data_IF_959804149536
#
_entry.id   IF_959804149536
#
_cell.length_a   1.000
_cell.length_b   1.000
_cell.length_c   1.000
_cell.angle_alpha   90.00
_cell.angle_beta   90.00
_cell.angle_gamma   90.00
#
_symmetry.space_group_name_H-M   'P 1'
#
loop_
_entity.id
_entity.type
_entity.pdbx_description
1 polymer ?
#
# COMPACT_ATOMS: atom_id res chain seq x y z
N UNK A 1 -0.99 7.88 -11.05
CA UNK A 1 -1.74 6.46 -10.90
C UNK A 1 -0.89 5.55 -10.14
N UNK A 2 -1.01 4.54 -9.44
CA UNK A 2 -0.40 4.20 -8.03
C UNK A 2 0.66 3.05 -8.73
N UNK A 3 1.75 2.99 -9.15
CA UNK A 3 2.80 2.18 -9.43
C UNK A 3 3.04 0.36 -8.38
N UNK A 4 2.99 1.80 -7.15
CA UNK A 4 3.63 0.49 -5.77
C UNK A 4 3.16 0.44 -4.21
N UNK A 5 2.88 -0.42 -3.51
CA UNK A 5 2.27 -0.08 -2.60
C UNK A 5 2.85 -0.86 -1.34
N UNK A 6 3.41 -0.31 -0.34
CA UNK A 6 4.34 -1.38 0.72
C UNK A 6 3.28 -0.85 1.93
N UNK A 7 3.37 -1.91 2.66
CA UNK A 7 2.54 -2.22 4.15
C UNK A 7 3.57 -2.88 5.00
N UNK A 8 3.66 -2.60 6.25
CA UNK A 8 4.33 -3.23 7.13
C UNK A 8 3.82 -2.84 8.06
N UNK A 9 3.58 -4.28 9.32
CA UNK A 9 3.13 -4.04 10.40
C UNK A 9 1.62 -3.84 10.63
N UNK A 10 1.09 -4.19 9.70
CA UNK A 10 -0.84 -4.06 9.55
C UNK A 10 -1.32 -5.03 9.48
N UNK A 11 -2.88 -5.19 10.74
CA UNK A 11 -3.42 -6.77 10.54
C UNK A 11 -3.11 -7.84 10.62
N UNK A 12 -2.61 -8.58 9.32
CA UNK A 12 -2.23 -9.87 9.10
C UNK A 12 -0.60 -9.57 8.67
N UNK A 13 -0.45 -8.49 8.33
CA UNK A 13 0.95 -8.08 7.61
C UNK A 13 1.84 -8.28 8.53
N UNK A 14 2.58 -9.16 9.14
CA UNK A 14 4.00 -8.91 10.10
C UNK A 14 5.00 -7.77 10.11
N UNK A 15 5.16 -8.47 8.72
CA UNK A 15 6.46 -7.08 8.10
C UNK A 15 5.96 -7.04 6.75
N UNK A 16 7.07 -5.96 6.16
CA UNK A 16 6.78 -5.48 5.24
C UNK A 16 6.79 -6.09 3.70
N UNK A 17 5.66 -6.01 2.99
CA UNK A 17 4.92 -6.69 2.27
C UNK A 17 4.80 -5.30 1.03
N UNK A 18 5.32 -5.66 -0.34
CA UNK A 18 5.08 -4.69 -1.56
C UNK A 18 4.89 -5.61 -2.65
N UNK A 19 3.34 -4.72 -2.73
CA UNK A 19 2.76 -4.44 -3.80
C UNK A 19 2.91 -3.67 -5.05
N UNK A 20 3.19 -4.54 -6.47
CA UNK A 20 3.55 -3.65 -7.58
C UNK A 20 2.74 -3.94 -8.74
N UNK A 21 2.44 -2.95 -9.26
CA UNK A 21 1.47 -2.27 -10.14
C UNK A 21 2.41 -2.46 -11.78
N UNK A 22 3.39 -2.85 -11.62
CA UNK A 22 4.43 -3.40 -12.59
C UNK A 22 4.45 -4.27 -13.77
N UNK A 23 3.75 -3.67 -15.11
CA UNK A 23 4.04 -4.96 -15.86
C UNK A 23 5.31 -6.09 -16.20
N UNK A 24 5.17 -7.33 -16.52
CA UNK A 24 6.05 -8.54 -16.63
C UNK A 24 6.68 -8.13 -17.95
N UNK A 25 7.52 -8.73 -18.65
CA UNK A 25 8.35 -8.63 -20.13
C UNK A 25 7.65 -8.88 -20.99
N UNK A 26 6.43 -9.10 -20.75
CA UNK A 26 5.41 -9.82 -22.31
C UNK A 26 4.44 -8.89 -23.07
N UNK A 27 4.61 -8.74 -24.10
CA UNK A 27 3.95 -7.86 -25.04
C UNK A 27 2.37 -7.94 -25.36
N UNK A 28 1.70 -9.10 -24.62
CA UNK A 28 0.39 -9.45 -25.09
C UNK A 28 -0.26 -8.19 -24.20
N UNK A 29 -1.38 -7.91 -24.88
CA UNK A 29 -2.51 -6.96 -24.31
C UNK A 29 -1.96 -5.87 -23.98
N UNK A 30 -1.06 -5.06 -24.56
CA UNK A 30 -0.78 -4.07 -24.07
C UNK A 30 -1.86 -2.67 -23.90
N UNK A 31 -2.90 -3.23 -24.09
CA UNK A 31 -4.18 -2.36 -23.74
C UNK A 31 -4.43 -2.34 -21.99
N UNK A 32 -4.17 -3.41 -21.26
CA UNK A 32 -3.67 -3.51 -20.01
C UNK A 32 -3.19 -2.37 -19.31
N UNK A 33 -2.02 -1.94 -20.11
CA UNK A 33 -0.54 -0.82 -19.71
C UNK A 33 -1.37 0.18 -19.89
N UNK A 34 -0.50 1.20 -19.34
CA UNK A 34 -0.20 2.58 -19.22
C UNK A 34 1.24 2.94 -18.91
N UNK A 35 1.67 4.12 -19.78
CA UNK A 35 3.03 4.83 -18.93
C UNK A 35 2.50 6.10 -19.33
N UNK A 36 2.62 6.27 -17.68
CA UNK A 36 1.82 7.67 -17.39
C UNK A 36 2.90 8.68 -17.13
N UNK A 37 4.55 8.05 -17.05
CA UNK A 37 5.46 8.67 -17.17
C UNK A 37 6.86 8.05 -17.84
N UNK A 38 7.17 8.79 -19.14
CA UNK A 38 8.10 8.15 -19.80
C UNK A 38 8.93 7.11 -19.03
N UNK A 39 9.01 6.08 -19.64
CA UNK A 39 10.03 4.75 -18.87
C UNK A 39 9.62 4.21 -17.72
N UNK A 40 8.25 4.40 -17.20
CA UNK A 40 7.46 3.62 -16.33
C UNK A 40 6.33 2.95 -17.04
N UNK A 41 5.70 2.13 -16.89
CA UNK A 41 4.72 1.38 -17.17
C UNK A 41 4.56 0.87 -15.98
N UNK A 42 3.07 1.00 -15.87
CA UNK A 42 1.69 0.59 -14.52
C UNK A 42 0.53 -0.02 -15.81
N UNK A 43 0.51 -1.18 -15.11
CA UNK A 43 -0.88 -1.96 -15.02
C UNK A 43 -2.14 -1.26 -14.90
N UNK A 44 -3.11 -1.18 -15.61
CA UNK A 44 -4.04 -0.84 -15.16
C UNK A 44 -5.22 -1.66 -14.16
N UNK A 45 -4.86 -2.99 -13.96
CA UNK A 45 -5.80 -3.78 -13.47
C UNK A 45 -4.48 -4.79 -12.47
N UNK A 46 -5.14 -4.92 -11.29
CA UNK A 46 -4.79 -6.11 -10.70
C UNK A 46 -6.09 -7.15 -10.15
N UNK A 47 -5.68 -8.53 -10.24
CA UNK A 47 -6.43 -9.46 -9.77
C UNK A 47 -6.02 -10.14 -8.56
N UNK A 48 -7.01 -10.20 -7.50
CA UNK A 48 -6.11 -11.00 -6.07
C UNK A 48 -7.16 -12.04 -6.17
N UNK A 49 -6.12 -12.93 -5.95
CA UNK A 49 -7.24 -14.28 -5.38
C UNK A 49 -6.45 -15.32 -4.23
N UNK A 50 -7.27 -15.80 -3.25
CA UNK A 50 -6.61 -16.43 -2.25
C UNK A 50 -7.94 -17.15 -1.47
N UNK A 51 -7.25 -17.95 -0.42
CA UNK A 51 -8.11 -18.51 0.10
C UNK A 51 -8.91 -17.03 1.13
N UNK A 52 -10.41 -17.73 1.97
CA UNK A 52 -10.59 -16.72 3.37
C UNK A 52 -9.63 -16.79 4.35
N UNK A 53 -9.43 -15.46 5.03
CA UNK A 53 -8.56 -15.21 5.65
C UNK A 53 -7.02 -15.26 5.08
N UNK A 54 -6.56 -15.05 3.96
CA UNK A 54 -5.28 -14.91 3.24
C UNK A 54 -4.73 -13.33 3.49
N UNK A 55 -5.93 -12.76 3.96
CA UNK A 55 -5.23 -11.23 4.11
C UNK A 55 -5.90 -9.91 2.90
N UNK A 56 -6.30 -11.15 1.79
CA UNK A 56 -7.09 -10.06 0.80
C UNK A 56 -7.65 -8.28 1.18
N UNK A 57 -8.44 -8.80 2.17
CA UNK A 57 -9.35 -7.75 2.50
C UNK A 57 -8.42 -7.08 3.23
N UNK A 58 -7.26 -6.73 4.04
CA UNK A 58 -6.37 -6.57 4.55
C UNK A 58 -5.97 -5.53 3.96
N UNK A 59 -5.59 -6.30 2.72
CA UNK A 59 -4.68 -5.42 1.88
C UNK A 59 -5.38 -3.97 1.03
N UNK A 60 -7.12 -4.23 1.04
CA UNK A 60 -7.41 -2.96 0.51
C UNK A 60 -7.97 -2.00 1.61
N UNK A 61 -7.82 -2.93 2.95
CA UNK A 61 -8.10 -1.97 3.75
C UNK A 61 -6.46 -1.31 4.42
N UNK A 62 -5.83 -1.15 4.14
CA UNK A 62 -4.81 -0.74 4.40
C UNK A 62 -4.12 0.12 3.29
N UNK A 63 -4.84 0.12 2.01
CA UNK A 63 -4.46 1.17 1.01
C UNK A 63 -5.45 2.11 1.51
N UNK A 64 -6.70 1.51 1.70
CA UNK A 64 -7.83 2.96 2.04
C UNK A 64 -7.36 3.70 3.36
N UNK A 65 -6.90 2.84 4.75
CA UNK A 65 -6.51 3.80 5.62
C UNK A 65 -5.52 4.30 5.49
N UNK A 66 -4.33 4.24 4.96
CA UNK A 66 -3.21 5.20 4.46
C UNK A 66 -3.68 6.28 3.65
N UNK A 67 -4.39 6.08 2.41
CA UNK A 67 -5.01 6.96 1.79
C UNK A 67 -5.94 8.21 2.55
N UNK A 68 -7.06 7.93 3.70
CA UNK A 68 -7.41 8.34 4.71
C UNK A 68 -6.55 9.11 5.61
N UNK A 69 -5.52 8.70 6.09
CA UNK A 69 -4.84 9.62 6.78
C UNK A 69 -3.69 10.80 6.00
N UNK A 70 -3.44 10.30 5.16
CA UNK A 70 -2.69 11.50 3.92
C UNK A 70 -4.28 12.62 3.49
N UNK A 71 -4.97 11.97 3.24
CA UNK A 71 -5.71 13.28 2.86
C UNK A 71 -7.01 14.19 3.95
N UNK A 72 -7.27 13.38 4.81
CA UNK A 72 -7.81 13.87 5.69
C UNK A 72 -7.27 14.38 7.32
N UNK A 73 -6.17 13.37 7.55
CA UNK A 73 -5.37 13.63 8.50
C UNK A 73 -6.10 12.65 9.89
N UNK A 74 -5.78 13.12 10.72
CA UNK A 74 -6.31 13.13 12.23
C UNK A 74 -6.64 14.13 12.86
N UNK A 75 -7.85 14.61 13.34
CA UNK A 75 -8.41 15.01 14.23
C UNK A 75 -7.62 15.24 15.93
N UNK A 76 -7.09 16.84 15.85
CA UNK A 76 -6.35 17.26 16.93
C UNK A 76 -6.62 16.49 18.09
N UNK A 77 -5.56 15.57 18.68
CA UNK A 77 -6.12 15.44 20.29
C UNK A 77 -6.70 13.76 19.82
N UNK A 78 -7.13 13.23 18.97
CA UNK A 78 -7.77 12.01 18.79
C UNK A 78 -6.51 10.95 18.36
N UNK A 79 -6.39 9.78 18.93
CA UNK A 79 -5.44 8.84 18.55
C UNK A 79 -5.89 8.33 17.52
N UNK A 80 -4.41 8.07 16.49
CA UNK A 80 -4.68 7.50 15.18
C UNK A 80 -5.00 6.04 15.07
N UNK A 81 -5.54 5.81 13.66
CA UNK A 81 -6.06 4.27 14.11
C UNK A 81 -4.77 3.48 14.05
N UNK A 82 -4.42 2.24 14.70
CA UNK A 82 -3.38 1.40 14.99
C UNK A 82 -3.48 0.25 15.48
N UNK A 83 -3.78 -0.83 14.11
CA UNK A 83 -4.02 -1.55 14.05
C UNK A 83 -2.79 -3.22 13.72
N UNK A 84 -1.66 -3.03 14.81
CA UNK A 84 -0.45 -3.81 14.37
C UNK A 84 -0.78 -5.35 14.43
N UNK A 85 0.18 -5.67 13.90
CA UNK A 85 -0.09 -7.46 13.66
C UNK A 85 0.12 -8.38 14.94
N UNK A 86 -0.80 -8.95 15.79
CA UNK A 86 -1.22 -9.24 16.91
C UNK A 86 -0.48 -11.00 17.14
N UNK A 87 -0.22 -11.55 16.39
CA UNK A 87 0.03 -12.59 16.81
C UNK A 87 1.43 -12.91 16.91
N UNK A 88 2.27 -11.62 17.46
CA UNK A 88 3.58 -10.96 17.52
C UNK A 88 3.87 -9.76 18.35
N UNK A 89 4.77 -10.32 19.94
CA UNK A 89 4.72 -9.69 21.42
C UNK A 89 5.23 -8.22 20.28
N UNK A 90 6.51 -8.49 19.82
CA UNK A 90 7.10 -7.38 19.02
C UNK A 90 6.24 -6.25 18.55
N UNK A 91 5.50 -6.79 17.60
CA UNK A 91 4.94 -6.33 16.53
C UNK A 91 3.47 -4.96 16.92
N UNK A 92 3.27 -5.53 18.56
CA UNK A 92 2.68 -4.55 19.20
C UNK A 92 3.05 -3.03 19.86
N UNK A 93 4.11 -3.11 19.55
CA UNK A 93 4.95 -1.60 20.03
C UNK A 93 5.76 -1.24 18.42
N UNK A 94 5.45 -1.93 17.20
CA UNK A 94 6.60 -1.52 16.21
C UNK A 94 5.47 -0.59 15.14
N UNK A 95 5.95 0.48 14.54
CA UNK A 95 5.74 0.92 13.72
C UNK A 95 4.79 0.56 13.14
N UNK A 96 3.58 1.05 12.22
CA UNK A 96 2.76 0.46 11.07
C UNK A 96 3.57 1.61 10.42
N UNK A 97 3.91 1.23 9.00
CA UNK A 97 4.36 1.86 7.61
C UNK A 97 3.37 1.62 6.66
N UNK A 98 3.25 2.80 5.85
CA UNK A 98 2.96 3.21 4.75
C UNK A 98 3.58 3.55 3.34
N UNK A 99 4.23 3.37 2.12
CA UNK A 99 4.98 3.74 1.31
C UNK A 99 3.51 3.70 0.04
N UNK A 100 3.65 4.50 -1.04
CA UNK A 100 3.01 4.64 -2.01
C UNK A 100 4.00 5.31 -2.78
N UNK A 101 4.28 4.53 -3.97
CA UNK A 101 4.86 5.07 -5.47
C UNK A 101 3.67 5.62 -6.44
N UNK A 102 3.63 6.74 -6.67
CA UNK A 102 2.70 7.56 -7.49
C UNK A 102 3.63 8.18 -8.85
N UNK A 103 3.01 7.93 -9.75
CA UNK A 103 2.94 8.11 -11.28
C UNK A 103 1.94 9.84 -11.61
N UNK A 104 2.38 10.59 -11.48
CA UNK A 104 1.72 11.58 -11.78
C UNK A 104 2.03 13.15 -12.12
N UNK A 105 1.85 14.09 -13.17
CA UNK A 105 2.35 15.28 -13.95
C UNK A 105 4.05 14.87 -14.38
N UNK A 106 4.12 13.94 -15.14
CA UNK A 106 5.23 13.26 -15.85
C UNK A 106 6.42 13.04 -14.47
N UNK A 107 6.18 12.64 -13.37
CA UNK A 107 7.22 12.79 -12.65
C UNK A 107 6.51 11.38 -11.64
N UNK A 108 7.44 10.74 -10.87
CA UNK A 108 8.04 9.24 -9.96
C UNK A 108 8.01 10.44 -8.49
N UNK A 109 7.09 9.55 -7.66
CA UNK A 109 6.43 10.32 -6.06
C UNK A 109 6.69 9.13 -5.35
N UNK A 110 7.47 9.41 -4.30
CA UNK A 110 7.48 8.40 -3.63
C UNK A 110 7.21 8.75 -2.19
N UNK A 111 5.99 8.26 -1.04
CA UNK A 111 5.34 8.97 -0.48
C UNK A 111 5.43 8.32 0.81
N UNK A 112 6.11 8.29 1.87
CA UNK A 112 5.47 6.95 2.78
C UNK A 112 5.73 7.42 4.69
N UNK A 113 4.88 7.07 5.42
CA UNK A 113 5.35 7.42 6.81
C UNK A 113 4.97 6.29 7.55
N UNK A 114 5.20 6.58 8.79
CA UNK A 114 5.27 5.23 9.97
C UNK A 114 4.95 5.79 10.79
N UNK A 115 4.00 5.06 12.24
CA UNK A 115 3.41 5.76 13.24
C UNK A 115 2.89 4.75 13.99
N UNK A 116 3.23 4.61 15.36
CA UNK A 116 2.29 3.81 16.38
C UNK A 116 1.43 4.60 17.30
N UNK A 117 0.74 3.95 18.42
CA UNK A 117 -0.31 4.23 18.89
C UNK A 117 0.67 4.99 20.15
N UNK A 118 1.92 5.75 20.21
CA UNK A 118 2.32 6.62 21.24
C UNK A 118 2.00 8.38 20.98
#
# INVERSE_FOLDING_TARGET
MLQQFTVDNFLSFKGQEVFKLKPGRGTLKSHHKVEPVKGFMVLKTAIMFGANASGKSNFVKAIDLGKRLVLEGTPIGSPMEYHPFRLHAENKKKDTTFIYVILCNNKKYEYGFSYNAE
#
